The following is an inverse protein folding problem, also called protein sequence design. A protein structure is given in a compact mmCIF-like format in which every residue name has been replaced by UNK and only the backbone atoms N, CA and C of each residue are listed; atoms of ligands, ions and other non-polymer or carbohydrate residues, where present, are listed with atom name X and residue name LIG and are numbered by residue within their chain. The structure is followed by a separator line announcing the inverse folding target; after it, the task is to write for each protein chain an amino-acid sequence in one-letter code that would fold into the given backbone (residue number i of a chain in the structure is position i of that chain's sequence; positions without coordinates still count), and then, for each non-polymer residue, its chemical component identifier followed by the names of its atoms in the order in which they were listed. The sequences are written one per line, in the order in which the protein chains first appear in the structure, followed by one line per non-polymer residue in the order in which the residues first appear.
data_IF_892578769081
#
_entry.id   IF_892578769081
#
_cell.length_a   1.000
_cell.length_b   1.000
_cell.length_c   1.000
_cell.angle_alpha   90.00
_cell.angle_beta   90.00
_cell.angle_gamma   90.00
#
_symmetry.space_group_name_H-M   'P 1'
#
loop_
_entity.id
_entity.type
_entity.pdbx_description
1 polymer ?
#
# COMPACT_ATOMS: atom_id res chain seq x y z
N UNK A 1 17.83 1.03 -6.31
CA UNK A 1 17.05 0.34 -6.65
C UNK A 1 18.21 -0.69 -8.11
N UNK A 2 18.76 -1.39 -8.14
CA UNK A 2 18.92 -2.79 -9.17
C UNK A 2 18.27 -2.97 -10.02
N UNK A 3 18.71 -3.06 -11.44
CA UNK A 3 17.15 -3.64 -12.25
C UNK A 3 16.39 -5.08 -11.83
N UNK A 4 17.19 -5.65 -11.21
CA UNK A 4 16.69 -7.13 -10.26
C UNK A 4 15.04 -6.70 -9.48
N UNK A 5 15.50 -6.01 -8.59
CA UNK A 5 14.34 -5.25 -7.55
C UNK A 5 13.69 -4.13 -8.22
N UNK A 6 13.94 -3.79 -9.46
CA UNK A 6 13.20 -2.98 -10.27
C UNK A 6 11.93 -4.01 -11.07
N UNK A 7 12.31 -4.88 -11.52
CA UNK A 7 11.59 -5.84 -12.02
C UNK A 7 10.49 -6.38 -11.33
N UNK A 8 11.48 -6.87 -10.09
CA UNK A 8 10.06 -7.68 -9.46
C UNK A 8 9.46 -6.53 -8.73
N UNK A 9 9.48 -5.26 -8.17
CA UNK A 9 8.47 -3.94 -8.00
C UNK A 9 7.49 -4.10 -8.84
N UNK A 10 7.96 -4.14 -10.65
CA UNK A 10 6.62 -3.87 -11.20
C UNK A 10 6.09 -4.71 -11.49
N UNK A 11 6.70 -6.08 -11.48
CA UNK A 11 5.53 -7.57 -11.35
C UNK A 11 4.48 -7.52 -10.39
N UNK A 12 5.31 -7.20 -9.08
CA UNK A 12 4.74 -7.47 -8.12
C UNK A 12 3.25 -6.54 -7.89
N UNK A 13 3.52 -4.72 -8.11
CA UNK A 13 2.52 -3.97 -8.58
C UNK A 13 1.59 -4.43 -9.50
N UNK A 14 1.94 -4.64 -10.56
CA UNK A 14 0.80 -4.96 -11.15
C UNK A 14 0.18 -6.63 -11.14
N UNK A 15 0.53 -7.31 -10.81
CA UNK A 15 -0.14 -8.34 -9.93
C UNK A 15 -1.44 -7.98 -9.05
N UNK A 16 -0.51 -7.00 -8.32
CA UNK A 16 -1.57 -6.82 -6.53
C UNK A 16 -2.71 -6.07 -6.97
N UNK A 17 -2.48 -5.00 -8.12
CA UNK A 17 -3.25 -4.10 -8.63
C UNK A 17 -4.52 -4.61 -9.32
N UNK A 18 -3.93 -5.29 -10.06
CA UNK A 18 -5.33 -6.02 -10.90
C UNK A 18 -5.64 -7.13 -9.98
N UNK A 19 -5.42 -7.87 -9.32
CA UNK A 19 -5.91 -8.53 -8.26
C UNK A 19 -6.91 -7.38 -7.10
N UNK A 20 -6.41 -6.68 -6.66
CA UNK A 20 -6.92 -5.80 -5.72
C UNK A 20 -8.38 -5.10 -6.19
N UNK A 21 -8.20 -4.48 -7.56
CA UNK A 21 -9.18 -3.97 -8.44
C UNK A 21 -10.38 -4.99 -9.14
N UNK A 22 -9.90 -6.12 -9.02
CA UNK A 22 -10.81 -7.49 -8.99
C UNK A 22 -11.59 -7.65 -8.29
N UNK A 23 -10.81 -7.60 -6.68
CA UNK A 23 -11.69 -8.31 -5.45
C UNK A 23 -12.21 -7.22 -4.51
N UNK A 24 -12.10 -5.88 -5.04
CA UNK A 24 -12.87 -4.55 -4.71
C UNK A 24 -14.17 -4.46 -4.92
N UNK A 25 -15.17 -4.44 -4.72
CA UNK A 25 -16.52 -4.26 -4.77
C UNK A 25 -17.78 -2.65 -5.22
N UNK A 26 -16.19 -1.98 -5.76
CA UNK A 26 -16.38 -1.07 -6.19
C UNK A 26 -15.36 -0.34 -7.22
N UNK A 27 -15.61 0.47 -8.04
CA UNK A 27 -14.59 0.82 -9.17
C UNK A 27 -13.29 1.45 -8.83
N UNK A 28 -12.08 0.34 -9.41
CA UNK A 28 -10.96 0.88 -9.28
C UNK A 28 -10.34 1.11 -9.78
N UNK A 29 -9.16 2.47 -10.48
CA UNK A 29 -8.53 3.09 -11.41
C UNK A 29 -7.04 2.60 -10.90
N UNK A 30 -6.40 1.77 -11.88
CA UNK A 30 -4.94 1.61 -11.55
C UNK A 30 -4.43 2.75 -12.60
N UNK A 31 -3.72 3.83 -12.19
CA UNK A 31 -3.11 4.57 -13.28
C UNK A 31 -1.45 4.26 -13.15
N UNK A 32 -0.39 4.93 -14.21
CA UNK A 32 1.00 4.23 -14.57
C UNK A 32 1.17 3.67 -15.30
N UNK A 33 0.97 3.46 -16.47
CA UNK A 33 1.00 2.05 -17.55
C UNK A 33 2.30 2.30 -18.23
N UNK A 34 2.98 3.91 -17.82
CA UNK A 34 4.27 4.51 -18.81
C UNK A 34 5.22 4.63 -18.11
N UNK A 35 6.38 4.60 -18.26
CA UNK A 35 7.65 4.65 -18.12
C UNK A 35 7.90 6.36 -17.65
N UNK A 36 6.96 7.01 -16.96
CA UNK A 36 7.28 8.50 -16.98
C UNK A 36 6.66 8.88 -15.26
N UNK A 37 8.48 9.01 -14.73
CA UNK A 37 7.64 9.64 -13.16
C UNK A 37 7.19 9.59 -11.96
N UNK A 38 6.12 9.38 -12.11
CA UNK A 38 4.86 8.48 -11.27
C UNK A 38 4.72 6.72 -11.22
N UNK A 39 5.00 6.48 -9.89
CA UNK A 39 4.83 5.52 -9.79
C UNK A 39 3.50 5.03 -9.88
N UNK A 40 2.92 4.13 -10.30
CA UNK A 40 1.56 3.59 -10.74
C UNK A 40 1.01 3.04 -8.90
N UNK A 41 -0.31 3.36 -9.11
CA UNK A 41 -1.15 3.28 -8.04
C UNK A 41 -2.48 3.12 -8.08
N UNK A 42 -3.23 2.72 -7.59
CA UNK A 42 -4.91 2.24 -7.10
C UNK A 42 -5.42 3.08 -6.73
N UNK A 43 -6.92 3.92 -7.52
CA UNK A 43 -7.64 4.37 -6.60
C UNK A 43 -9.19 3.93 -6.87
N UNK A 44 -10.07 4.63 -5.64
CA UNK A 44 -11.22 4.21 -5.98
C UNK A 44 -12.04 5.12 -4.97
N UNK A 45 -13.25 5.52 -5.12
CA UNK A 45 -14.41 6.15 -4.47
C UNK A 45 -14.89 5.37 -3.58
N UNK A 46 -14.79 6.31 -2.21
CA UNK A 46 -15.98 5.58 -0.75
C UNK A 46 -16.99 6.66 -0.88
N UNK A 47 -17.71 5.77 -0.06
CA UNK A 47 -19.11 5.80 0.10
C UNK A 47 -19.62 7.13 0.65
N UNK A 48 -18.63 8.28 0.66
CA UNK A 48 -18.61 9.44 1.02
C UNK A 48 -18.04 10.28 -0.32
N UNK A 49 -18.14 9.82 -1.07
CA UNK A 49 -17.76 10.48 -2.45
C UNK A 49 -15.96 11.16 -2.02
N UNK A 50 -15.20 10.33 -0.95
CA UNK A 50 -13.82 10.78 -0.90
C UNK A 50 -13.31 9.42 -1.76
N UNK A 51 -12.30 10.63 -2.71
CA UNK A 51 -10.89 9.80 -3.26
C UNK A 51 -10.04 9.18 -2.43
N UNK A 52 -9.58 7.93 -2.71
CA UNK A 52 -8.57 7.39 -1.81
C UNK A 52 -7.89 6.49 -3.00
N UNK A 53 -6.24 6.31 -2.50
CA UNK A 53 -5.64 5.10 -3.34
C UNK A 53 -4.79 4.47 -2.21
N UNK A 54 -4.02 3.40 -2.82
CA UNK A 54 -3.00 2.78 -2.56
C UNK A 54 -1.88 2.41 -3.47
N UNK A 55 -1.14 2.79 -2.53
CA UNK A 55 0.54 2.56 -3.57
C UNK A 55 1.57 1.59 -3.46
N UNK A 56 1.76 0.69 -3.90
CA UNK A 56 2.98 -0.06 -2.92
C UNK A 56 4.64 -0.11 -4.32
N UNK A 57 5.56 0.11 -2.76
CA UNK A 57 6.76 0.87 -3.20
C UNK A 57 7.43 0.33 -2.59
N UNK A 58 8.71 0.18 -2.69
CA UNK A 58 10.38 -0.35 -2.25
C UNK A 58 10.67 0.56 -0.61
N UNK A 59 10.39 0.03 -0.12
CA UNK A 59 10.80 0.90 1.15
C UNK A 59 12.44 0.77 1.39
N UNK A 60 13.75 -0.63 1.11
CA UNK A 60 14.49 -0.80 1.18
C UNK A 60 14.59 -1.77 -0.28
N UNK A 61 15.56 -1.65 -0.90
CA UNK A 61 16.10 -2.33 -2.31
C UNK A 61 17.38 -2.40 -2.57
N UNK A 62 18.07 -3.37 -2.87
CA UNK A 62 19.42 -3.61 -3.31
C UNK A 62 19.50 -2.28 -4.34
N UNK A 63 20.91 -1.77 -4.13
CA UNK A 63 21.84 -0.60 -5.35
C UNK A 63 22.92 -1.03 -5.72
N UNK A 64 23.29 -0.42 -6.76
CA UNK A 64 24.54 -0.98 -6.78
C UNK A 64 26.32 -0.01 -6.16
N UNK A 65 25.49 0.38 -5.28
CA UNK A 65 26.67 0.80 -3.75
C UNK A 65 26.34 0.10 -2.47
N UNK A 66 24.69 -0.41 -2.67
CA UNK A 66 24.33 -1.24 -1.23
C UNK A 66 24.00 -2.51 -1.89
N UNK A 67 24.82 -3.66 -2.38
CA UNK A 67 24.34 -4.70 -2.86
C UNK A 67 23.65 -5.90 -2.10
N UNK A 68 23.60 -5.74 -1.32
CA UNK A 68 23.33 -6.19 0.42
C UNK A 68 22.25 -5.92 1.38
N UNK A 69 21.58 -4.66 0.58
CA UNK A 69 20.64 -4.01 1.23
C UNK A 69 19.15 -4.66 0.90
N UNK A 70 18.83 -4.88 2.98
CA UNK A 70 17.33 -5.81 2.46
C UNK A 70 16.17 -5.11 1.27
N UNK A 71 15.66 -6.17 1.00
CA UNK A 71 14.77 -5.84 -0.12
C UNK A 71 13.49 -5.96 0.69
N UNK A 72 12.75 -4.63 0.55
CA UNK A 72 11.68 -4.84 1.47
C UNK A 72 10.17 -3.80 1.24
N UNK A 73 9.47 -4.16 1.11
CA UNK A 73 8.19 -3.47 -0.06
C UNK A 73 7.10 -2.49 1.49
N UNK A 74 6.73 -1.38 1.08
CA UNK A 74 5.52 -1.07 1.47
C UNK A 74 4.69 -0.79 0.52
N UNK A 75 3.34 -1.00 1.34
CA UNK A 75 1.98 -0.66 0.85
C UNK A 75 1.35 0.76 1.89
N UNK A 76 1.19 1.49 1.10
CA UNK A 76 0.21 2.34 1.97
C UNK A 76 -0.94 3.31 1.10
N UNK A 77 -2.04 3.17 1.62
CA UNK A 77 -3.05 3.89 1.96
C UNK A 77 -3.39 5.34 1.90
N UNK A 78 -3.65 6.36 1.11
CA UNK A 78 -3.87 7.25 1.42
C UNK A 78 -2.37 8.18 1.99
N UNK A 79 -1.24 7.80 2.02
CA UNK A 79 -0.21 8.48 2.38
C UNK A 79 0.77 9.66 1.42
N UNK A 80 0.53 10.42 1.68
CA UNK A 80 1.44 11.76 1.22
C UNK A 80 -0.07 11.93 -0.32
N UNK A 81 -1.12 12.03 0.25
CA UNK A 81 -2.75 12.46 -0.76
C UNK A 81 -2.23 13.44 -1.46
N UNK A 82 -1.15 14.26 -1.13
CA UNK A 82 -1.03 15.73 -1.74
C UNK A 82 -0.43 15.98 -3.69
N UNK A 83 -0.26 14.34 -3.92
CA UNK A 83 0.12 14.19 -5.73
C UNK A 83 -0.81 13.04 -6.21
N UNK A 84 -1.82 13.01 -6.07
CA UNK A 84 -3.05 12.40 -6.58
C UNK A 84 -3.95 13.28 -7.22
N UNK A 85 -3.39 14.20 -8.67
CA UNK A 85 -4.28 15.09 -9.00
C UNK A 85 -5.09 14.32 -10.50
N UNK A 86 -5.74 13.25 -10.73
CA UNK A 86 -6.50 12.95 -11.46
C UNK A 86 -7.91 12.84 -10.94
N UNK A 87 -8.85 14.01 -12.08
CA UNK A 87 -9.91 14.07 -11.57
C UNK A 87 -11.05 13.78 -13.18
N UNK A 88 -11.76 12.69 -12.79
CA UNK A 88 -12.76 12.54 -14.47
C UNK A 88 -13.47 13.72 -14.33
N UNK A 89 -13.72 14.81 -15.38
CA UNK A 89 -14.74 15.73 -15.41
C UNK A 89 -16.30 14.82 -15.41
N UNK A 90 -17.05 15.32 -14.60
CA UNK A 90 -18.34 14.82 -14.28
C UNK A 90 -18.44 13.58 -13.02
N UNK A 91 -17.49 13.48 -12.11
CA UNK A 91 -17.83 12.53 -10.92
C UNK A 91 -17.63 13.41 -10.03
N UNK A 92 -18.80 13.40 -9.41
CA UNK A 92 -19.09 14.16 -7.76
C UNK A 92 -17.46 13.34 -6.74
N UNK A 93 -16.73 14.74 -6.43
CA UNK A 93 -15.54 13.99 -5.60
C UNK A 93 -15.36 15.53 -4.94
N UNK A 94 -15.72 14.99 -3.19
CA UNK A 94 -15.71 15.80 -2.28
C UNK A 94 -14.03 15.60 -1.93
N UNK A 95 -12.84 15.50 -2.51
CA UNK A 95 -11.54 15.53 -2.05
C UNK A 95 -11.29 14.15 -1.97
N UNK A 96 -10.00 14.45 -1.75
CA UNK A 96 -9.28 13.30 -0.91
C UNK A 96 -9.47 12.84 0.58
N UNK A 97 -9.47 11.19 0.79
CA UNK A 97 -9.74 10.75 2.28
C UNK A 97 -8.61 11.28 3.25
N UNK A 98 -8.54 12.58 3.62
CA UNK A 98 -7.20 13.04 4.54
C UNK A 98 -7.31 12.38 5.86
N UNK A 99 -8.41 11.94 6.59
CA UNK A 99 -8.56 11.45 7.96
C UNK A 99 -8.85 9.69 8.10
N UNK A 100 -7.93 9.32 6.86
CA UNK A 100 -7.41 7.86 7.15
C UNK A 100 -5.91 7.48 5.84
N UNK A 101 -4.74 7.39 6.73
CA UNK A 101 -4.06 6.49 6.20
C UNK A 101 -3.22 5.42 6.82
N UNK A 102 -2.79 4.58 6.18
CA UNK A 102 -2.25 3.70 6.77
C UNK A 102 -0.77 2.84 5.88
N UNK A 103 -0.28 2.45 6.61
CA UNK A 103 1.07 1.59 5.99
C UNK A 103 1.36 0.66 6.23
N UNK A 104 1.79 -0.33 5.72
CA UNK A 104 2.01 -1.83 5.82
C UNK A 104 3.03 -2.00 4.80
N UNK A 105 4.82 -2.38 6.11
CA UNK A 105 5.68 -3.16 5.29
C UNK A 105 6.17 -4.29 5.85
N UNK A 106 6.21 -4.86 4.33
CA UNK A 106 6.18 -6.55 4.10
C UNK A 106 7.20 -6.64 3.60
N UNK A 107 7.95 -8.31 3.12
CA UNK A 107 8.30 -8.77 2.41
C UNK A 107 7.82 -8.99 0.85
N UNK A 108 8.43 -8.66 0.13
CA UNK A 108 8.22 -8.82 -1.28
C UNK A 108 6.90 -10.50 -1.41
N UNK A 109 7.87 -11.51 -0.35
CA UNK A 109 6.72 -12.46 -1.01
C UNK A 109 5.90 -12.91 -0.13
N UNK A 110 5.43 -11.28 1.08
CA UNK A 110 3.91 -11.63 1.95
C UNK A 110 2.68 -10.65 1.27
N UNK A 111 3.37 -9.75 0.22
CA UNK A 111 2.67 -8.66 -0.25
C UNK A 111 1.19 -9.26 -0.92
N UNK A 112 1.34 -9.90 -1.98
CA UNK A 112 -0.22 -11.21 -2.06
C UNK A 112 -1.26 -11.25 -1.28
N UNK A 113 -0.59 -11.84 -0.40
CA UNK A 113 -1.19 -12.93 1.04
C UNK A 113 -1.86 -11.68 1.50
N UNK A 114 -1.51 -10.65 2.12
CA UNK A 114 -1.89 -9.26 2.23
C UNK A 114 -3.12 -8.68 1.48
N UNK A 115 -3.39 -9.33 0.35
CA UNK A 115 -4.41 -8.81 -0.75
C UNK A 115 -5.74 -9.07 -0.19
N UNK A 116 -6.07 -9.91 0.32
CA UNK A 116 -7.64 -10.27 0.69
C UNK A 116 -7.79 -9.48 2.16
N UNK A 117 -6.84 -9.59 2.60
CA UNK A 117 -6.82 -8.51 4.46
C UNK A 117 -7.00 -7.11 4.12
N UNK A 118 -6.36 -6.46 2.98
CA UNK A 118 -5.90 -4.75 2.73
C UNK A 118 -7.55 -4.68 1.77
N UNK A 119 -8.56 -5.88 1.18
CA UNK A 119 -9.75 -5.59 0.62
C UNK A 119 -10.62 -5.63 2.18
N UNK A 120 -10.31 -6.31 3.11
CA UNK A 120 -11.12 -6.38 4.27
C UNK A 120 -10.48 -4.91 4.78
N UNK A 121 -9.92 -4.67 4.71
CA UNK A 121 -9.45 -3.07 5.61
C UNK A 121 -10.29 -2.02 5.14
N UNK A 122 -10.33 -2.26 3.80
CA UNK A 122 -11.25 -1.30 3.11
C UNK A 122 -12.39 -1.12 3.34
N UNK A 123 -13.17 -1.92 3.57
CA UNK A 123 -14.42 -2.67 3.39
C UNK A 123 -14.95 -1.82 5.35
N UNK A 124 -13.96 -2.60 5.89
CA UNK A 124 -13.94 -2.42 7.16
C UNK A 124 -14.00 -0.79 7.63
N UNK A 125 -13.49 0.10 7.08
CA UNK A 125 -13.52 1.27 7.29
C UNK A 125 -14.35 2.18 6.27
N UNK A 126 -14.81 1.66 5.61
CA UNK A 126 -16.01 2.58 4.61
C UNK A 126 -17.23 2.22 5.25
N UNK A 127 -17.41 0.60 6.27
CA UNK A 127 -18.20 0.74 6.55
C UNK A 127 -18.30 1.26 8.38
N UNK A 128 -17.45 2.03 8.32
CA UNK A 128 -16.95 1.98 9.84
C UNK A 128 -17.26 1.38 11.15
N UNK A 129 -16.53 0.28 10.79
CA UNK A 129 -16.81 -1.23 11.92
C UNK A 129 -15.34 -1.77 11.54
N UNK A 130 -14.80 -1.86 12.80
CA UNK A 130 -13.50 -2.75 13.05
C UNK A 130 -14.03 -3.81 13.44
N UNK A 131 -15.10 -4.11 13.62
CA UNK A 131 -15.73 -5.96 13.68
C UNK A 131 -15.71 -6.41 12.98
N UNK A 132 -15.43 -5.93 11.93
CA UNK A 132 -15.52 -6.94 10.60
C UNK A 132 -14.00 -7.10 9.91
N UNK A 133 -13.00 -6.59 10.69
CA UNK A 133 -11.58 -6.61 10.03
C UNK A 133 -11.12 -8.24 10.74
N UNK A 134 -10.83 -8.96 9.72
CA UNK A 134 -10.05 -10.43 10.12
C UNK A 134 -8.70 -10.40 10.31
N UNK A 135 -8.70 -11.26 10.39
CA UNK A 135 -6.98 -11.32 11.41
C UNK A 135 -6.12 -11.36 10.19
N UNK A 136 -4.89 -11.07 9.93
CA UNK A 136 -4.45 -10.42 8.78
C UNK A 136 -3.47 -12.02 8.59
N UNK A 137 -2.85 -12.41 7.74
CA UNK A 137 -2.37 -13.53 6.96
C UNK A 137 -0.83 -13.82 7.70
N UNK A 138 -0.36 -12.73 7.85
CA UNK A 138 0.83 -12.65 8.64
C UNK A 138 1.16 -11.68 9.77
N UNK A 139 1.77 -12.32 10.94
CA UNK A 139 1.81 -11.62 12.05
C UNK A 139 2.69 -9.98 12.03
N UNK A 140 1.81 -9.43 12.71
CA UNK A 140 2.73 -7.96 12.02
C UNK A 140 2.38 -7.21 13.64
N UNK A 141 3.78 -6.35 13.86
CA UNK A 141 3.38 -5.19 14.93
C UNK A 141 3.02 -4.01 14.62
N UNK A 142 1.92 -3.33 14.98
CA UNK A 142 1.86 -1.88 15.13
C UNK A 142 2.61 -1.13 16.06
N UNK A 143 3.63 0.10 14.84
CA UNK A 143 4.63 0.93 15.94
C UNK A 143 3.26 1.98 16.51
N UNK A 144 3.42 2.08 17.80
CA UNK A 144 2.53 3.09 18.32
C UNK A 144 3.49 4.22 18.56
N UNK A 145 3.03 5.11 17.76
CA UNK A 145 3.97 6.56 18.82
C UNK A 145 3.31 7.35 19.71
N UNK A 146 4.06 8.25 20.42
CA UNK A 146 3.12 8.42 21.51
C UNK A 146 2.24 9.59 21.08
N UNK A 147 1.84 9.87 19.88
CA UNK A 147 0.84 11.13 19.73
C UNK A 147 0.50 10.59 18.44
N UNK A 148 -1.17 9.93 17.77
CA UNK A 148 -1.18 9.91 16.66
C UNK A 148 -1.82 8.68 16.51
N UNK A 149 -3.20 8.35 15.54
CA UNK A 149 -3.67 7.06 14.72
C UNK A 149 -2.79 6.40 14.40
N UNK A 150 -3.06 4.82 14.87
CA UNK A 150 -2.10 3.85 14.19
C UNK A 150 -1.82 3.33 12.37
N UNK A 151 -1.04 4.18 12.01
CA UNK A 151 -0.96 4.08 10.44
C UNK A 151 0.13 3.24 10.05
N UNK A 152 1.13 2.91 10.84
CA UNK A 152 2.10 1.82 10.38
C UNK A 152 2.14 0.68 10.94
N UNK A 153 2.50 -0.10 10.32
CA UNK A 153 3.06 -1.70 10.39
C UNK A 153 3.90 -2.18 9.76
N UNK A 154 4.42 -3.04 10.46
CA UNK A 154 5.48 -3.97 10.27
C UNK A 154 5.33 -5.47 10.05
N UNK A 155 5.25 -6.35 9.45
CA UNK A 155 5.65 -7.79 9.13
C UNK A 155 6.59 -8.15 10.09
N UNK A 156 6.93 -8.98 11.31
CA UNK A 156 7.65 -9.69 12.14
C UNK A 156 9.12 -9.70 11.23
N UNK A 157 8.80 -10.82 10.02
CA UNK A 157 9.49 -10.81 9.45
C UNK A 157 10.33 -9.62 8.51
N UNK A 158 9.73 -8.79 8.23
CA UNK A 158 10.27 -7.26 7.13
C UNK A 158 10.96 -6.68 8.47
N UNK A 159 10.27 -6.54 9.61
CA UNK A 159 11.19 -6.08 10.97
C UNK A 159 12.64 -6.59 11.84
N UNK A 160 12.34 -7.86 11.53
CA UNK A 160 13.69 -8.47 12.05
C UNK A 160 14.38 -8.52 10.82
N UNK A 161 14.41 -8.37 9.39
CA UNK A 161 15.20 -8.38 8.23
C UNK A 161 15.80 -6.85 8.29
N UNK A 162 14.85 -6.00 8.65
CA UNK A 162 15.48 -4.55 8.36
C UNK A 162 16.79 -4.29 9.89
N UNK A 163 16.07 -4.73 10.76
CA UNK A 163 17.23 -4.63 11.93
C UNK A 163 18.24 -5.42 12.13
N UNK A 164 18.30 -6.79 11.25
CA UNK A 164 19.45 -7.53 11.44
C UNK A 164 20.88 -6.86 10.67
N UNK A 165 20.56 -5.76 9.87
CA UNK A 165 21.50 -4.99 9.32
C UNK A 165 22.22 -3.85 9.76
N UNK A 166 21.41 -3.97 11.08
CA UNK A 166 21.56 -2.12 11.61
C UNK A 166 22.92 -2.95 13.25
N UNK A 167 23.24 -4.27 12.90
CA UNK A 167 23.84 -4.89 14.09
C UNK A 167 25.06 -5.19 13.41
#
# INVERSE_FOLDING_TARGET
MNPEAKHIVSELRHKFYSNFAASMNMPVIVTGTSYSSNSPIASWMDRRERLNYINVYAYTAPDEFVPFRPFILRLAINKSAGRVATFRKGQVCRGLNLMWDFELTVLPKEILDFLPWIVNLVEAHDKGSSLLLQSPPHSFELEVPEVGFFNNAWTQKARLLANSTIS
#
